data_IF_888047779063
#
_entry.id   IF_888047779063
#
_cell.length_a   1.000
_cell.length_b   1.000
_cell.length_c   1.000
_cell.angle_alpha   90.00
_cell.angle_beta   90.00
_cell.angle_gamma   90.00
#
_symmetry.space_group_name_H-M   'P 1'
#
loop_
_entity.id
_entity.type
_entity.pdbx_description
1 polymer ?
#
# COMPACT_ATOMS: atom_id res chain seq x y z
N UNK A 1 12.59 -6.67 28.08
CA UNK A 1 12.22 -6.30 26.96
C UNK A 1 10.32 -7.00 27.09
N UNK A 2 9.23 -6.51 27.69
CA UNK A 2 8.11 -7.01 27.80
C UNK A 2 7.32 -7.11 26.80
N UNK A 3 6.88 -7.63 25.57
CA UNK A 3 6.88 -7.64 24.26
C UNK A 3 5.11 -7.94 24.62
N UNK A 4 4.22 -7.01 24.19
CA UNK A 4 3.19 -6.72 24.31
C UNK A 4 2.07 -8.00 23.93
N UNK A 5 1.16 -8.53 23.86
CA UNK A 5 0.15 -9.63 23.71
C UNK A 5 -0.23 -9.24 22.16
N UNK A 6 -0.15 -10.65 21.31
CA UNK A 6 -0.23 -10.90 19.97
C UNK A 6 -1.09 -10.07 19.42
N UNK A 7 -2.61 -10.12 20.16
CA UNK A 7 -3.70 -8.98 19.84
C UNK A 7 -3.63 -7.70 19.68
N UNK A 8 -2.83 -7.23 20.80
CA UNK A 8 -2.48 -5.62 21.24
C UNK A 8 -1.54 -5.23 19.98
N UNK A 9 -0.74 -5.98 19.32
CA UNK A 9 0.26 -5.82 18.32
C UNK A 9 -0.61 -5.95 16.98
N UNK A 10 -1.61 -6.58 16.73
CA UNK A 10 -2.51 -6.97 15.33
C UNK A 10 -3.46 -5.60 15.41
N UNK A 11 -3.52 -5.40 16.64
CA UNK A 11 -4.46 -3.99 16.53
C UNK A 11 -3.86 -2.80 16.42
N UNK A 12 -2.33 -2.78 16.44
CA UNK A 12 -1.61 -1.60 16.59
C UNK A 12 -1.42 -1.06 14.84
N UNK A 13 -1.53 -2.66 14.47
CA UNK A 13 -0.95 -2.28 12.64
C UNK A 13 -2.23 -2.57 11.95
N UNK A 14 -3.82 -2.77 12.62
CA UNK A 14 -4.54 -2.20 12.32
C UNK A 14 -4.86 -0.69 12.00
N UNK A 15 -4.44 -0.11 13.26
CA UNK A 15 -4.79 1.28 13.77
C UNK A 15 -3.83 2.13 12.74
N UNK A 16 -2.44 1.84 12.49
CA UNK A 16 -1.22 2.02 11.29
C UNK A 16 -2.19 2.43 9.96
N UNK A 17 -2.69 0.73 9.53
CA UNK A 17 -3.20 1.29 8.55
C UNK A 17 -4.75 1.99 8.15
N UNK A 18 -5.04 1.70 9.30
CA UNK A 18 -6.23 3.32 9.33
C UNK A 18 -5.81 4.94 9.42
N UNK A 19 -4.67 5.22 9.87
CA UNK A 19 -4.19 6.13 10.08
C UNK A 19 -3.74 6.77 8.63
N UNK A 20 -2.77 5.86 8.17
CA UNK A 20 -2.20 6.04 6.65
C UNK A 20 -3.42 5.81 5.47
N UNK A 21 -4.65 5.33 5.77
CA UNK A 21 -5.83 5.39 4.98
C UNK A 21 -6.10 7.03 5.42
N UNK A 22 -6.48 7.55 6.29
CA UNK A 22 -7.19 8.91 6.91
C UNK A 22 -5.76 10.19 6.30
N UNK A 23 -4.56 9.72 6.30
CA UNK A 23 -3.58 10.72 5.83
C UNK A 23 -3.91 11.06 4.37
N UNK A 24 -4.05 9.42 3.42
CA UNK A 24 -4.48 9.35 2.06
C UNK A 24 -5.66 10.88 1.85
N UNK A 25 -6.62 10.05 2.45
CA UNK A 25 -8.31 11.00 2.42
C UNK A 25 -7.99 12.41 2.50
N UNK A 26 -7.02 12.52 3.61
CA UNK A 26 -6.76 14.12 3.89
C UNK A 26 -5.98 14.87 2.82
N UNK A 27 -4.86 14.56 2.02
CA UNK A 27 -4.17 14.57 1.35
C UNK A 27 -5.28 14.93 -0.19
N UNK A 28 -5.76 13.95 -0.22
CA UNK A 28 -7.08 14.14 -1.87
C UNK A 28 -8.33 14.92 -0.98
N UNK A 29 -8.55 15.35 -0.05
CA UNK A 29 -9.75 15.84 0.22
C UNK A 29 -9.24 17.83 0.39
N UNK A 30 -8.34 17.76 1.04
CA UNK A 30 -7.60 19.13 1.74
C UNK A 30 -6.17 19.75 0.96
N UNK A 31 -5.47 18.81 0.71
CA UNK A 31 -4.78 19.43 -0.53
C UNK A 31 -5.00 19.16 -1.72
N UNK A 32 -5.95 18.57 -1.75
CA UNK A 32 -6.69 18.55 -3.38
C UNK A 32 -5.59 18.21 -4.69
N UNK A 33 -4.80 16.88 -3.97
CA UNK A 33 -4.24 15.82 -4.79
C UNK A 33 -5.19 14.98 -5.19
N UNK A 34 -4.64 14.82 -6.72
CA UNK A 34 -5.59 13.73 -7.27
C UNK A 34 -4.84 12.49 -7.76
N UNK A 35 -5.95 11.40 -7.00
CA UNK A 35 -5.05 10.33 -6.71
C UNK A 35 -4.26 9.57 -8.25
N UNK A 36 -3.53 9.32 -8.12
CA UNK A 36 -2.72 8.41 -9.36
C UNK A 36 -3.06 6.88 -9.04
N UNK A 37 -3.48 6.27 -10.47
CA UNK A 37 -3.63 4.89 -10.53
C UNK A 37 -2.76 4.05 -9.56
N UNK A 38 -1.57 4.54 -9.50
CA UNK A 38 -1.16 3.53 -8.59
C UNK A 38 -1.11 3.87 -7.07
N UNK A 39 -1.44 5.07 -6.83
CA UNK A 39 -1.65 5.67 -5.72
C UNK A 39 -3.14 4.54 -5.41
N UNK A 40 -4.13 4.26 -5.78
CA UNK A 40 -4.91 3.72 -5.89
C UNK A 40 -4.74 2.26 -5.14
N UNK A 41 -3.82 1.67 -6.43
CA UNK A 41 -3.31 0.22 -6.11
C UNK A 41 -2.93 0.11 -4.47
N UNK A 42 -1.81 1.09 -4.28
CA UNK A 42 -1.58 1.08 -2.94
C UNK A 42 -2.37 0.86 -1.91
N UNK A 43 -3.14 1.81 -1.93
CA UNK A 43 -4.56 2.15 -1.24
C UNK A 43 -5.30 0.22 -0.56
N UNK A 44 -5.42 0.00 -1.95
CA UNK A 44 -6.11 -1.13 -1.68
C UNK A 44 -5.40 -2.66 -1.12
N UNK A 45 -4.06 -2.86 -1.27
CA UNK A 45 -3.33 -3.35 -0.65
C UNK A 45 -2.89 -2.76 0.97
N UNK A 46 -3.16 -1.66 1.42
CA UNK A 46 -3.02 -1.08 2.75
C UNK A 46 -4.34 -1.77 3.68
N UNK A 47 -5.50 -1.17 2.78
CA UNK A 47 -7.24 -1.89 3.58
C UNK A 47 -6.69 -3.51 3.31
N UNK A 48 -6.57 -4.44 2.77
CA UNK A 48 -6.10 -5.48 2.88
C UNK A 48 -5.89 -5.88 4.00
N UNK A 49 -4.28 -5.34 3.71
CA UNK A 49 -3.24 -5.22 5.21
C UNK A 49 -4.36 -5.39 6.19
N UNK A 50 -4.48 -4.11 6.38
CA UNK A 50 -5.52 -3.45 7.51
C UNK A 50 -6.43 -4.61 8.10
N UNK A 51 -7.46 -5.24 7.14
CA UNK A 51 -8.50 -6.12 7.33
C UNK A 51 -7.83 -7.21 7.71
N UNK A 52 -6.45 -7.99 7.14
CA UNK A 52 -5.86 -9.48 7.63
C UNK A 52 -5.49 -8.65 9.17
N UNK A 53 -5.19 -7.71 9.83
CA UNK A 53 -4.87 -7.52 10.88
C UNK A 53 -6.00 -7.52 11.85
N UNK A 54 -7.26 -6.85 11.48
CA UNK A 54 -8.41 -6.78 12.34
C UNK A 54 -8.20 -8.01 12.98
N UNK A 55 -8.91 -9.13 11.15
CA UNK A 55 -9.13 -10.29 11.38
C UNK A 55 -8.64 -11.20 12.80
N UNK A 56 -7.05 -11.42 12.12
CA UNK A 56 -6.36 -11.56 13.06
C UNK A 56 -6.41 -11.09 14.34
N UNK A 57 -6.50 -9.80 14.97
CA UNK A 57 -6.90 -9.50 16.57
C UNK A 57 -8.17 -10.27 16.67
N UNK A 58 -8.69 -9.77 16.40
CA UNK A 58 -10.57 -10.86 16.60
C UNK A 58 -10.57 -12.01 16.74
N UNK A 59 -9.62 -12.98 15.96
CA UNK A 59 -9.84 -14.19 15.75
C UNK A 59 -8.63 -14.83 17.13
N UNK A 60 -7.49 -14.19 17.01
CA UNK A 60 -6.63 -14.27 17.89
C UNK A 60 -6.13 -16.13 17.40
N UNK A 61 -5.80 -16.41 16.65
CA UNK A 61 -5.68 -17.68 16.46
C UNK A 61 -4.26 -18.24 17.12
N UNK A 62 -4.81 -19.87 17.74
CA UNK A 62 -3.36 -20.98 18.22
C UNK A 62 -2.59 -20.88 16.62
N UNK A 63 -1.62 -21.49 17.32
CA UNK A 63 -0.57 -21.68 16.16
C UNK A 63 -0.25 -21.93 14.63
N UNK A 64 -0.86 -22.54 14.63
CA UNK A 64 -1.65 -22.61 12.82
C UNK A 64 -2.21 -21.55 12.26
N UNK A 65 -3.59 -20.96 12.81
CA UNK A 65 -4.19 -20.26 11.94
C UNK A 65 -3.16 -18.83 12.34
N UNK A 66 -1.85 -18.78 13.06
CA UNK A 66 -1.55 -17.68 13.17
C UNK A 66 -0.40 -17.27 12.18
N UNK A 67 0.14 -18.60 11.63
CA UNK A 67 0.93 -19.01 10.24
C UNK A 67 0.20 -18.45 8.90
N UNK A 68 -1.08 -18.82 8.70
CA UNK A 68 -1.76 -18.47 7.78
C UNK A 68 -1.90 -17.29 7.31
N UNK A 69 -2.44 -16.20 8.98
CA UNK A 69 -2.36 -15.10 8.64
C UNK A 69 -1.33 -14.25 8.55
N UNK A 70 -0.19 -14.91 8.57
CA UNK A 70 1.51 -14.31 8.76
C UNK A 70 1.74 -14.87 6.88
N UNK A 71 1.31 -15.59 6.35
CA UNK A 71 1.73 -15.95 4.75
C UNK A 71 1.19 -15.10 4.09
N UNK A 72 -0.74 -14.35 4.50
CA UNK A 72 -0.95 -13.39 4.14
C UNK A 72 -0.68 -12.07 3.91
N UNK A 73 -0.42 -11.79 5.12
CA UNK A 73 -0.07 -10.49 5.64
C UNK A 73 1.25 -10.59 4.43
N UNK A 74 2.20 -11.00 4.54
CA UNK A 74 3.22 -11.50 3.53
C UNK A 74 3.32 -10.91 2.31
N UNK A 75 2.34 -12.01 1.66
CA UNK A 75 2.00 -12.01 0.64
C UNK A 75 1.61 -10.68 0.14
N UNK A 76 0.47 -9.93 0.99
CA UNK A 76 0.12 -8.64 0.71
C UNK A 76 0.98 -7.31 0.92
N UNK A 77 2.07 -7.85 1.91
CA UNK A 77 2.72 -6.73 1.72
C UNK A 77 4.14 -6.91 0.29
N UNK A 78 4.39 -8.07 0.21
CA UNK A 78 5.01 -8.37 -0.87
C UNK A 78 4.63 -7.64 -2.04
N UNK A 79 3.28 -7.56 -2.67
CA UNK A 79 2.77 -7.39 -3.55
C UNK A 79 2.44 -6.11 -3.41
N UNK A 80 2.06 -5.41 -2.73
CA UNK A 80 1.94 -3.71 -2.44
C UNK A 80 3.13 -3.05 -2.28
N UNK A 81 4.36 -3.24 -1.71
CA UNK A 81 5.75 -3.05 -1.71
C UNK A 81 6.38 -2.79 -3.04
N UNK A 82 5.34 -4.02 -4.16
CA UNK A 82 6.11 -4.40 -5.31
C UNK A 82 5.15 -2.86 -6.18
N UNK A 83 4.11 -3.09 -5.96
CA UNK A 83 3.73 -1.60 -6.69
C UNK A 83 4.47 -0.25 -6.10
N UNK A 84 4.65 -0.45 -5.08
CA UNK A 84 5.57 1.06 -4.48
C UNK A 84 6.75 1.26 -5.01
N UNK A 85 7.88 0.16 -5.10
CA UNK A 85 8.61 0.31 -5.44
C UNK A 85 8.99 0.39 -7.31
N UNK A 86 8.10 -0.08 -8.02
CA UNK A 86 7.18 0.54 -8.87
C UNK A 86 7.11 1.83 -9.06
N UNK A 87 6.22 2.77 -8.50
CA UNK A 87 6.16 3.80 -8.67
C UNK A 87 7.24 4.83 -8.20
N UNK A 88 7.97 4.56 -7.33
CA UNK A 88 9.09 5.22 -6.52
C UNK A 88 10.30 5.24 -7.83
N UNK A 89 10.23 4.00 -8.66
CA UNK A 89 11.06 4.45 -10.14
C UNK A 89 10.57 4.92 -10.77
N UNK A 90 9.49 5.32 -11.17
CA UNK A 90 8.58 5.86 -12.01
C UNK A 90 9.10 7.09 -11.81
N UNK A 91 9.29 7.80 -10.54
CA UNK A 91 9.48 8.69 -10.33
C UNK A 91 11.14 9.46 -10.20
N UNK A 92 11.86 8.45 -10.77
CA UNK A 92 13.45 8.66 -10.61
C UNK A 92 13.72 8.77 -12.24
N UNK A 93 12.30 8.52 -13.28
CA UNK A 93 12.77 8.14 -14.19
C UNK A 93 12.66 9.88 -14.97
N UNK A 94 13.91 10.16 -16.14
CA UNK A 94 14.22 11.29 -16.51
C UNK A 94 13.08 11.81 -17.14
N UNK A 95 12.67 13.03 -17.65
CA UNK A 95 11.35 14.12 -18.17
C UNK A 95 11.57 12.71 -19.47
N UNK A 96 12.08 12.77 -20.38
CA UNK A 96 12.24 12.37 -21.55
C UNK A 96 11.95 11.18 -21.32
N UNK A 97 11.75 9.66 -20.59
CA UNK A 97 11.66 8.33 -20.62
C UNK A 97 9.92 8.28 -19.83
N UNK A 98 9.61 9.70 -19.65
CA UNK A 98 8.19 9.29 -19.10
C UNK A 98 7.30 9.23 -20.37
N UNK A 99 6.35 7.17 -20.07
CA UNK A 99 5.94 6.91 -21.06
C UNK A 99 4.64 8.40 -21.36
N UNK A 100 4.31 8.89 -22.76
CA UNK A 100 3.61 9.90 -22.96
C UNK A 100 2.02 9.66 -22.76
N UNK A 101 1.11 10.23 -21.77
CA UNK A 101 0.25 11.19 -21.59
C UNK A 101 -0.45 9.36 -22.18
N UNK A 102 -0.89 8.68 -21.07
CA UNK A 102 -1.89 7.58 -21.11
C UNK A 102 -3.08 8.28 -20.85
N UNK A 103 -4.08 7.24 -21.40
CA UNK A 103 -5.60 8.10 -21.28
C UNK A 103 -5.51 8.34 -19.71
N UNK A 104 -6.72 9.23 -19.44
CA UNK A 104 -7.02 9.84 -18.14
C UNK A 104 -7.83 8.24 -17.16
N UNK A 105 -7.20 8.14 -16.20
CA UNK A 105 -7.81 7.14 -15.29
C UNK A 105 -9.24 6.41 -15.11
N UNK A 106 -10.70 7.80 -15.50
CA UNK A 106 -11.94 7.55 -15.90
C UNK A 106 -11.87 6.96 -17.44
N UNK A 107 -11.37 7.34 -18.12
CA UNK A 107 -11.35 6.14 -19.42
C UNK A 107 -11.05 4.88 -19.13
N UNK A 108 -9.86 4.59 -18.73
CA UNK A 108 -9.47 3.32 -18.89
C UNK A 108 -10.15 2.40 -17.60
N UNK A 109 -10.93 2.95 -16.45
CA UNK A 109 -11.77 2.02 -15.63
C UNK A 109 -12.88 1.92 -16.52
N UNK A 110 -13.75 3.53 -17.15
CA UNK A 110 -14.94 2.90 -17.87
C UNK A 110 -14.81 2.44 -18.79
N UNK A 111 -13.77 1.77 -19.89
CA UNK A 111 -14.27 1.73 -21.28
C UNK A 111 -13.21 0.77 -21.18
N UNK A 112 -12.33 -0.20 -20.22
CA UNK A 112 -11.10 -1.77 -20.38
C UNK A 112 -11.67 -2.19 -19.06
N UNK A 113 -11.89 -3.65 -19.88
CA UNK A 113 -11.90 -4.82 -18.77
C UNK A 113 -10.66 -4.70 -17.82
N UNK A 114 -11.05 -4.92 -16.76
CA UNK A 114 -10.34 -5.06 -15.49
C UNK A 114 -9.03 -5.34 -15.86
N UNK A 115 -8.49 -6.28 -16.20
CA UNK A 115 -7.12 -7.05 -16.99
C UNK A 115 -6.36 -5.90 -17.51
N UNK A 116 -7.08 -5.62 -18.58
CA UNK A 116 -6.66 -4.48 -19.72
C UNK A 116 -6.08 -2.77 -18.79
N UNK A 117 -7.05 -2.56 -18.07
CA UNK A 117 -6.80 -1.46 -17.26
C UNK A 117 -5.62 -1.82 -15.74
N UNK A 118 -5.80 -2.76 -15.58
CA UNK A 118 -4.37 -2.61 -14.62
C UNK A 118 -3.12 -3.12 -15.35
N UNK A 119 -2.76 -3.31 -16.64
CA UNK A 119 -1.86 -3.46 -17.49
C UNK A 119 -1.47 -1.92 -18.01
N UNK A 120 -2.70 -1.20 -18.22
CA UNK A 120 -2.17 0.37 -18.21
C UNK A 120 -2.08 1.18 -17.30
N UNK A 121 -2.51 0.86 -16.25
CA UNK A 121 -1.88 1.47 -14.82
C UNK A 121 -0.74 1.16 -14.35
N UNK A 122 -0.24 -0.24 -14.40
CA UNK A 122 1.43 -0.44 -14.58
C UNK A 122 2.03 0.19 -16.02
N UNK A 123 2.06 0.48 -16.66
CA UNK A 123 2.51 1.41 -18.05
C UNK A 123 2.65 2.78 -17.13
N UNK A 124 2.20 3.29 -16.34
CA UNK A 124 2.31 4.75 -16.37
C UNK A 124 1.52 5.79 -16.59
N UNK A 125 1.37 6.85 -16.31
CA UNK A 125 0.98 8.12 -16.39
C UNK A 125 2.51 8.97 -16.03
N UNK A 126 2.44 10.13 -17.11
CA UNK A 126 3.29 11.13 -16.71
C UNK A 126 2.89 11.72 -15.00
N UNK A 127 1.64 11.66 -14.97
CA UNK A 127 0.83 12.17 -13.39
C UNK A 127 1.20 11.22 -12.55
N UNK A 128 1.72 10.24 -12.85
CA UNK A 128 2.34 9.18 -11.59
C UNK A 128 4.21 9.48 -11.27
N UNK A 129 4.46 9.77 -12.28
CA UNK A 129 5.74 10.81 -12.16
C UNK A 129 6.68 11.88 -11.27
N UNK A 130 5.25 12.40 -11.58
CA UNK A 130 5.35 13.89 -10.35
C UNK A 130 5.56 13.50 -9.37
N UNK A 131 6.77 14.29 -8.84
CA UNK A 131 6.43 14.24 -7.54
C UNK A 131 5.72 15.63 -6.38
N UNK A 132 4.40 15.63 -6.34
CA UNK A 132 3.48 16.42 -5.92
C UNK A 132 3.78 16.80 -4.64
N UNK A 133 4.41 15.79 -3.88
CA UNK A 133 4.17 16.02 -2.32
C UNK A 133 5.71 15.44 -1.58
N UNK A 134 6.21 15.59 -1.08
CA UNK A 134 7.58 15.37 -0.42
C UNK A 134 7.66 15.37 1.40
N UNK A 135 7.72 14.71 1.93
CA UNK A 135 8.00 14.91 3.53
C UNK A 135 9.17 14.54 3.86
N UNK A 136 10.59 15.14 4.43
CA UNK A 136 11.50 15.09 5.03
C UNK A 136 12.66 14.43 3.69
N UNK A 137 12.20 15.17 2.75
CA UNK A 137 12.62 14.79 1.22
C UNK A 137 12.58 13.49 0.44
N UNK A 138 11.32 12.79 0.92
CA UNK A 138 10.59 11.35 0.59
C UNK A 138 8.98 11.69 0.15
N UNK A 139 9.24 10.91 -0.92
CA UNK A 139 7.81 10.77 -1.57
C UNK A 139 6.92 10.14 -1.26
N UNK A 140 5.64 10.55 -1.34
CA UNK A 140 4.58 9.83 -0.48
C UNK A 140 4.72 8.30 -1.03
N UNK A 141 5.09 7.95 -2.20
CA UNK A 141 4.97 6.37 -2.41
C UNK A 141 5.82 5.72 -1.12
N UNK A 142 7.03 6.48 -0.83
CA UNK A 142 8.30 5.96 -0.20
C UNK A 142 8.30 5.92 0.92
N UNK A 143 7.12 6.75 1.76
CA UNK A 143 6.61 6.35 2.77
C UNK A 143 5.49 5.45 3.32
N UNK A 144 4.12 4.98 1.87
CA UNK A 144 3.83 3.76 1.91
C UNK A 144 4.55 2.49 1.58
N UNK A 145 5.30 2.70 0.64
CA UNK A 145 6.59 1.33 1.39
C UNK A 145 7.16 1.21 2.13
N UNK A 146 7.72 1.85 3.18
CA UNK A 146 8.42 2.19 4.27
C UNK A 146 7.45 1.36 5.30
N UNK A 147 5.83 1.72 5.16
CA UNK A 147 4.91 1.57 6.25
C UNK A 147 4.41 -0.04 5.73
N UNK A 148 4.43 -0.33 4.27
CA UNK A 148 4.04 -1.92 3.98
C UNK A 148 4.91 -2.94 4.33
N UNK A 149 6.34 -2.60 4.03
CA UNK A 149 7.24 -3.28 4.64
C UNK A 149 7.52 -3.35 6.45
N UNK A 150 7.18 -2.61 6.77
CA UNK A 150 7.67 -2.44 8.82
C UNK A 150 5.97 -3.21 8.78
N UNK A 151 4.95 -2.93 8.25
CA UNK A 151 3.52 -3.71 8.81
C UNK A 151 4.12 -5.05 8.33
N UNK A 152 4.24 -5.36 6.93
CA UNK A 152 4.58 -6.95 6.83
C UNK A 152 5.07 -7.52 7.96
N UNK A 153 6.48 -7.17 8.06
CA UNK A 153 7.82 -7.65 8.71
C UNK A 153 6.91 -7.62 10.18
N UNK A 154 6.21 -6.86 11.09
CA UNK A 154 5.75 -6.99 12.32
C UNK A 154 4.62 -7.92 12.43
N UNK A 155 3.87 -8.18 10.88
CA UNK A 155 2.74 -8.68 11.43
C UNK A 155 3.05 -10.00 11.28
N UNK A 156 4.03 -10.46 9.99
CA UNK A 156 4.98 -11.78 10.17
C UNK A 156 5.58 -12.33 10.93
N UNK A 157 6.59 -11.46 11.53
CA UNK A 157 7.15 -11.56 13.05
C UNK A 157 5.85 -11.73 14.35
N UNK A 158 5.03 -11.63 14.77
CA UNK A 158 4.18 -11.27 15.68
C UNK A 158 3.23 -12.64 15.18
N UNK A 159 2.87 -13.09 13.83
CA UNK A 159 1.65 -14.31 14.22
C UNK A 159 2.93 -15.50 14.08
N UNK A 160 4.14 -15.39 13.51
CA UNK A 160 5.24 -16.79 13.42
C UNK A 160 5.56 -16.53 14.85
N UNK A 161 5.35 -16.27 15.73
CA UNK A 161 6.30 -16.07 17.22
C UNK A 161 5.28 -17.26 17.67
N UNK A 162 5.83 -18.19 18.82
CA UNK A 162 5.19 -19.16 19.22
C UNK A 162 4.72 -18.39 20.28
#
# INVERSE_FOLDING_TARGET
>A
MVVPNKRILNFTGALACTGMMGFALYAQHILLLDPCPLCILQRIAVILIGLTFLTAALHNPAAIGGRVYAVLLGLLSVAGSGVAVWHVRLQHLPADAVPGCGPGLEYIVDNFPLKNALSMIFQGSGECAEVVWRLLGLSMPTWVLIGLVGLGATGIWNNLRR
#
